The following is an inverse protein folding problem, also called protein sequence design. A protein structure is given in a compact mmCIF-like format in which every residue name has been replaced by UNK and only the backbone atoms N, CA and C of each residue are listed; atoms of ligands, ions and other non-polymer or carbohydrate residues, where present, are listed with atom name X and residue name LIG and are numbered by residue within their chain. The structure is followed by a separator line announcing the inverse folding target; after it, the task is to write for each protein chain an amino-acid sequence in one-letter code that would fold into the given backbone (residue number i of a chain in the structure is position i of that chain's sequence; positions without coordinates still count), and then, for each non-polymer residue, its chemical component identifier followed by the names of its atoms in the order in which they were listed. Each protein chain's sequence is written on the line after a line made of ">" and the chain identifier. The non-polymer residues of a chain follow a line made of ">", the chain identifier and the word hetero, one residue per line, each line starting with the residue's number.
data_IF_459940827565
#
_entry.id   IF_459940827565
#
_cell.length_a   1.000
_cell.length_b   1.000
_cell.length_c   1.000
_cell.angle_alpha   90.00
_cell.angle_beta   90.00
_cell.angle_gamma   90.00
#
_symmetry.space_group_name_H-M   'P 1'
#
loop_
_entity.id
_entity.type
_entity.pdbx_description
1 polymer ?
#
# COMPACT_ATOMS: atom_id res chain seq x y z
N UNK A 1 -17.38 -14.81 0.82
CA UNK A 1 -17.51 -13.98 -0.61
C UNK A 1 -15.75 -13.95 -0.38
N UNK A 2 -15.34 -14.58 -2.10
CA UNK A 2 -13.73 -13.86 -2.61
C UNK A 2 -14.18 -12.80 -3.38
N UNK A 3 -12.98 -12.04 -2.18
CA UNK A 3 -12.61 -10.56 -3.61
C UNK A 3 -12.50 -11.02 -4.97
N UNK A 4 -13.20 -10.03 -6.54
CA UNK A 4 -12.26 -10.04 -7.39
C UNK A 4 -11.15 -9.76 -7.39
N UNK A 5 -9.79 -10.13 -7.89
CA UNK A 5 -9.15 -9.47 -8.23
C UNK A 5 -8.46 -9.59 -9.99
N UNK A 6 -8.09 -8.38 -9.62
CA UNK A 6 -7.38 -7.94 -10.93
C UNK A 6 -6.16 -8.56 -11.16
N UNK A 7 -5.44 -8.81 -12.56
CA UNK A 7 -3.54 -8.47 -12.64
C UNK A 7 -3.38 -7.33 -12.40
N UNK A 8 -1.85 -7.18 -12.12
CA UNK A 8 -1.01 -5.71 -12.37
C UNK A 8 -1.33 -5.22 -13.62
N UNK A 9 -1.11 -4.28 -13.58
CA UNK A 9 -0.88 -3.89 -15.18
C UNK A 9 0.89 -3.85 -15.10
N UNK A 10 1.47 -3.53 -16.22
CA UNK A 10 2.54 -3.43 -16.35
C UNK A 10 3.44 -2.24 -15.57
N UNK A 11 2.54 -1.22 -15.84
CA UNK A 11 3.35 -0.20 -14.58
C UNK A 11 2.97 -0.16 -13.35
N UNK A 12 2.23 -1.01 -12.86
CA UNK A 12 2.28 -1.48 -11.42
C UNK A 12 2.99 -2.60 -10.77
N UNK A 13 3.07 -3.53 -12.00
CA UNK A 13 4.41 -4.70 -12.03
C UNK A 13 5.73 -3.77 -12.43
N UNK A 14 6.22 -2.96 -12.90
CA UNK A 14 7.07 -2.29 -12.50
C UNK A 14 7.37 -1.69 -11.32
N UNK A 15 6.43 -0.90 -11.08
CA UNK A 15 6.88 -0.09 -9.58
C UNK A 15 7.03 -1.14 -8.42
N UNK A 16 5.92 -2.25 -8.49
CA UNK A 16 6.63 -2.93 -7.52
C UNK A 16 7.87 -4.05 -7.69
N UNK A 17 8.26 -4.56 -8.69
CA UNK A 17 9.78 -4.91 -8.66
C UNK A 17 11.03 -3.77 -8.05
N UNK A 18 10.50 -2.34 -8.60
CA UNK A 18 11.37 -1.46 -8.02
C UNK A 18 11.37 -1.10 -6.73
N UNK A 19 10.30 -1.19 -6.30
CA UNK A 19 10.40 -1.05 -4.80
C UNK A 19 10.52 -2.15 -3.90
N UNK A 20 10.82 -3.63 -4.40
CA UNK A 20 11.17 -4.57 -4.29
C UNK A 20 12.58 -4.04 -4.31
N UNK A 21 13.69 -4.14 -5.18
CA UNK A 21 14.86 -3.98 -4.83
C UNK A 21 15.26 -2.64 -4.43
N UNK A 22 14.70 -1.86 -3.88
CA UNK A 22 15.32 -0.75 -2.98
C UNK A 22 15.29 -1.21 -1.45
N UNK A 23 16.80 -1.54 -1.05
CA UNK A 23 16.67 -1.47 0.49
C UNK A 23 16.79 -0.57 1.19
N UNK A 24 16.64 0.79 0.75
CA UNK A 24 16.92 1.57 1.77
C UNK A 24 15.80 2.91 1.17
N UNK A 25 14.43 2.94 1.88
CA UNK A 25 12.92 3.20 0.92
C UNK A 25 12.79 5.18 1.82
N UNK A 26 13.46 5.48 2.58
CA UNK A 26 13.33 6.45 3.66
C UNK A 26 13.93 7.83 2.28
N UNK A 27 14.95 7.91 1.64
CA UNK A 27 15.10 9.05 0.89
C UNK A 27 14.02 9.11 0.27
N UNK A 28 13.52 7.94 -0.98
CA UNK A 28 12.17 8.03 -1.54
C UNK A 28 10.79 8.81 -1.10
N UNK A 29 10.91 8.00 0.31
CA UNK A 29 9.59 8.17 0.59
C UNK A 29 9.39 9.94 1.34
N UNK A 30 10.86 10.47 1.75
CA UNK A 30 10.71 12.05 2.45
C UNK A 30 10.65 12.75 1.04
N UNK A 31 11.10 11.99 0.05
CA UNK A 31 11.29 12.98 -0.99
C UNK A 31 9.76 13.07 -1.61
N UNK A 32 9.09 12.11 -1.59
CA UNK A 32 7.51 12.30 -2.05
C UNK A 32 6.36 12.86 -1.12
N UNK A 33 7.22 12.72 0.45
CA UNK A 33 6.01 13.42 1.39
C UNK A 33 6.36 15.29 1.45
N UNK A 34 7.49 15.57 0.66
CA UNK A 34 7.54 16.96 0.53
C UNK A 34 7.18 17.64 -0.14
N UNK A 35 7.14 16.79 -1.36
CA UNK A 35 6.13 17.36 -2.89
C UNK A 35 5.21 17.86 -3.24
N UNK A 36 4.37 18.15 -4.05
CA UNK A 36 3.11 18.95 -4.63
C UNK A 36 2.14 17.47 -4.58
N UNK A 37 1.29 17.48 -3.78
CA UNK A 37 0.67 16.09 -4.21
C UNK A 37 0.99 15.03 -2.73
N UNK A 38 2.17 15.37 -2.51
CA UNK A 38 2.53 14.44 -1.27
C UNK A 38 1.42 14.11 0.27
N UNK A 39 0.60 15.31 -0.26
CA UNK A 39 -0.78 15.27 1.07
C UNK A 39 -1.31 14.06 1.29
N UNK A 40 -1.67 13.37 0.19
CA UNK A 40 -2.03 11.94 -0.10
C UNK A 40 -1.07 11.39 0.74
N UNK A 41 0.11 10.96 0.34
CA UNK A 41 0.87 10.06 1.21
C UNK A 41 0.66 9.96 2.75
N UNK A 42 0.69 11.83 3.11
CA UNK A 42 0.91 11.90 4.89
C UNK A 42 -0.71 11.00 5.15
N UNK A 43 -1.79 11.43 4.49
CA UNK A 43 -2.98 11.13 4.72
C UNK A 43 -2.79 9.59 4.74
N UNK A 44 -2.27 8.91 3.85
CA UNK A 44 -2.50 6.73 3.81
C UNK A 44 -1.16 6.73 5.22
N UNK A 45 -0.11 7.18 5.81
CA UNK A 45 0.56 6.99 6.86
C UNK A 45 -0.66 7.22 7.74
N UNK A 46 -1.33 8.79 8.26
CA UNK A 46 -2.16 9.03 8.88
C UNK A 46 -3.57 7.30 9.40
N UNK A 47 -3.48 7.53 8.35
CA UNK A 47 -5.10 6.11 7.93
C UNK A 47 -4.33 4.70 8.91
N UNK A 48 -2.99 4.30 8.70
CA UNK A 48 -1.87 3.60 9.43
C UNK A 48 -1.94 3.88 10.58
N UNK A 49 -1.35 4.80 11.31
CA UNK A 49 -0.79 5.47 12.50
C UNK A 49 -2.43 5.18 12.88
N UNK A 50 -4.09 5.91 12.87
CA UNK A 50 -5.15 5.95 13.63
C UNK A 50 -5.45 4.71 13.75
N UNK A 51 -4.91 3.46 13.18
CA UNK A 51 -5.50 2.11 12.88
C UNK A 51 -4.51 1.28 13.92
N UNK A 52 -3.53 2.29 14.33
CA UNK A 52 -2.37 1.16 15.35
C UNK A 52 -1.73 0.50 14.55
N UNK A 53 -1.53 0.42 13.04
CA UNK A 53 -1.06 -0.65 12.29
C UNK A 53 -0.08 -0.01 12.02
N UNK A 54 1.45 -0.96 12.13
CA UNK A 54 2.99 -0.56 12.14
C UNK A 54 2.33 -1.26 9.76
N UNK A 55 3.30 -0.04 9.34
CA UNK A 55 3.43 -0.45 7.83
C UNK A 55 4.91 -0.01 6.92
N UNK A 56 5.41 -1.13 6.19
CA UNK A 56 6.26 -0.46 5.60
C UNK A 56 5.81 0.34 4.60
N UNK A 57 6.95 1.78 4.35
CA UNK A 57 6.74 2.36 3.58
C UNK A 57 6.31 2.47 1.65
N UNK A 58 7.11 1.26 1.81
CA UNK A 58 6.99 0.61 0.41
C UNK A 58 5.74 0.37 -0.20
N UNK A 59 4.88 0.60 0.96
CA UNK A 59 3.16 -0.34 0.80
C UNK A 59 2.36 1.21 0.66
N UNK A 60 3.19 2.09 1.54
CA UNK A 60 2.49 3.39 1.58
C UNK A 60 2.18 4.20 -0.09
N UNK A 61 3.88 4.19 -0.65
CA UNK A 61 4.18 4.40 -1.65
C UNK A 61 3.46 3.44 -3.37
N UNK A 62 3.61 2.13 -2.89
CA UNK A 62 2.49 1.36 -3.63
C UNK A 62 0.79 1.71 -3.74
N UNK A 63 0.17 1.87 -2.37
CA UNK A 63 -0.85 2.33 -2.54
C UNK A 63 -0.72 3.75 -3.22
N UNK A 64 -0.43 4.56 -3.01
CA UNK A 64 -0.50 5.52 -3.53
C UNK A 64 -0.20 5.48 -5.12
N UNK A 65 0.11 4.68 -5.59
CA UNK A 65 -0.04 4.44 -7.15
C UNK A 65 -1.51 3.47 -7.18
N UNK A 66 -1.33 2.64 -6.89
CA UNK A 66 -3.03 1.79 -6.81
C UNK A 66 -4.13 2.70 -7.28
N UNK A 67 -4.06 4.22 -6.20
CA UNK A 67 -4.78 4.92 -6.01
C UNK A 67 -5.23 5.91 -7.17
N UNK A 68 -3.94 5.89 -7.91
CA UNK A 68 -3.72 7.12 -9.01
C UNK A 68 -3.27 8.39 -8.31
N UNK A 69 -2.41 8.06 -6.68
CA UNK A 69 -2.82 9.49 -6.06
C UNK A 69 -4.45 10.37 -5.84
N UNK A 70 -5.24 9.35 -5.76
CA UNK A 70 -6.60 9.66 -5.39
C UNK A 70 -7.00 9.07 -4.05
N UNK A 71 -7.17 10.09 -3.14
CA UNK A 71 -7.18 9.87 -1.69
C UNK A 71 -8.28 8.63 -1.55
N UNK A 72 -9.54 8.87 -2.11
CA UNK A 72 -10.66 8.08 -2.01
C UNK A 72 -10.25 6.73 -2.62
N UNK A 73 -9.74 6.60 -3.84
CA UNK A 73 -9.22 4.91 -3.98
C UNK A 73 -8.28 4.44 -3.15
N UNK A 74 -7.16 5.64 -2.69
CA UNK A 74 -6.11 4.94 -1.76
C UNK A 74 -6.82 4.36 -0.08
N UNK A 75 -7.77 4.90 0.53
CA UNK A 75 -8.62 4.22 1.30
C UNK A 75 -9.25 2.70 1.38
N UNK A 76 -9.80 2.65 0.12
CA UNK A 76 -9.91 1.01 -0.05
C UNK A 76 -9.12 0.36 0.21
N UNK A 77 -7.67 0.03 -0.19
CA UNK A 77 -6.83 -0.56 -0.09
C UNK A 77 -6.34 -0.44 1.16
N UNK A 78 -6.25 0.85 1.97
CA UNK A 78 -5.80 1.05 3.39
C UNK A 78 -6.37 0.38 4.35
N UNK A 79 -8.17 0.37 4.10
CA UNK A 79 -8.65 -0.57 4.86
C UNK A 79 -8.75 -1.99 4.25
N UNK A 80 -8.99 -2.55 3.25
CA UNK A 80 -8.44 -4.11 3.13
C UNK A 80 -7.37 -4.29 3.85
N UNK A 81 -6.39 -3.47 3.60
CA UNK A 81 -4.71 -4.10 4.34
C UNK A 81 -4.77 -3.77 5.78
N UNK A 82 -5.47 -3.18 6.85
CA UNK A 82 -5.89 -3.23 8.15
C UNK A 82 -6.88 -4.38 8.58
N UNK A 83 -7.94 -4.77 7.72
CA UNK A 83 -8.74 -5.53 7.79
C UNK A 83 -7.98 -6.90 7.82
N UNK A 84 -7.00 -6.96 7.24
CA UNK A 84 -6.24 -8.58 7.12
C UNK A 84 -5.19 -8.40 8.07
N UNK A 85 -4.74 -7.27 8.63
CA UNK A 85 -3.84 -7.11 10.37
C UNK A 85 -5.15 -7.59 11.04
N UNK A 86 -6.21 -6.97 11.63
CA UNK A 86 -6.82 -6.77 12.44
C UNK A 86 -7.58 -8.51 12.60
N UNK A 87 -8.46 -9.17 11.43
CA UNK A 87 -8.42 -10.29 11.75
C UNK A 87 -7.19 -11.51 11.81
N UNK A 88 -5.76 -11.13 11.52
CA UNK A 88 -4.97 -12.29 12.08
C UNK A 88 -4.48 -11.49 13.50
N UNK A 89 -4.57 -10.58 14.46
CA UNK A 89 -4.38 -10.04 15.66
C UNK A 89 -2.73 -9.73 15.72
N UNK A 90 -2.77 -9.22 13.90
CA UNK A 90 -1.18 -8.54 13.42
C UNK A 90 -0.95 -7.06 13.61
N UNK A 91 -0.36 -6.21 14.67
CA UNK A 91 0.18 -4.65 14.55
C UNK A 91 0.90 -4.20 13.31
N UNK A 92 1.21 -4.99 12.42
CA UNK A 92 2.46 -4.96 11.24
C UNK A 92 2.26 -5.62 10.03
N UNK A 93 1.91 -4.56 9.13
CA UNK A 93 2.24 -5.30 7.57
C UNK A 93 3.34 -4.60 6.93
N UNK A 94 4.20 -6.09 6.51
CA UNK A 94 5.46 -5.71 5.58
C UNK A 94 5.13 -6.08 4.33
N UNK A 95 6.04 -5.87 3.79
CA UNK A 95 6.43 -5.90 1.98
C UNK A 95 6.33 -7.06 1.44
N UNK A 96 7.16 -7.97 2.47
CA UNK A 96 6.78 -9.66 2.33
C UNK A 96 5.43 -10.24 2.39
N UNK A 97 4.47 -9.63 3.73
CA UNK A 97 2.86 -10.60 3.54
C UNK A 97 2.48 -9.85 2.60
N UNK A 98 2.39 -8.49 1.79
CA UNK A 98 1.97 -7.84 1.62
C UNK A 98 1.52 -8.66 0.24
N UNK A 99 3.08 -9.14 -0.29
CA UNK A 99 3.41 -10.09 -1.95
C UNK A 99 2.73 -11.26 -1.93
N UNK A 100 3.09 -11.86 -0.98
CA UNK A 100 3.31 -13.59 -0.39
C UNK A 100 1.94 -13.87 0.25
N UNK A 101 1.10 -13.28 0.92
CA UNK A 101 -0.48 -13.12 1.67
C UNK A 101 -1.52 -12.72 1.45
N UNK A 102 -1.10 -11.62 1.31
CA UNK A 102 -2.85 -10.25 1.09
C UNK A 102 -2.82 -10.11 -0.28
N UNK A 103 -1.87 -9.81 -1.47
CA UNK A 103 -1.92 -9.51 -2.88
C UNK A 103 -1.33 -10.86 -3.86
N UNK A 104 -1.11 -11.94 -3.19
CA UNK A 104 -0.22 -13.25 -3.87
C UNK A 104 -1.34 -13.32 -5.15
N UNK A 105 -2.05 -13.37 -5.31
CA UNK A 105 -3.20 -13.60 -6.24
C UNK A 105 -3.74 -12.39 -7.07
N UNK A 106 -3.37 -11.37 -6.63
CA UNK A 106 -3.42 -9.88 -7.39
C UNK A 106 -3.99 -9.27 -6.70
N UNK A 107 -4.87 -7.67 -7.38
CA UNK A 107 -4.70 -6.27 -6.52
C UNK A 107 -6.67 -6.73 -6.39
N UNK A 108 -7.29 -6.26 -5.18
CA UNK A 108 -8.55 -6.24 -5.53
C UNK A 108 -9.60 -5.10 -5.92
N UNK A 109 -10.36 -5.68 -6.94
CA UNK A 109 -11.31 -4.70 -7.46
C UNK A 109 -12.09 -3.86 -6.47
N UNK A 110 -12.10 -2.63 -6.39
CA UNK A 110 -13.22 -1.92 -5.51
C UNK A 110 -14.13 -0.94 -6.43
N UNK A 111 -15.36 -1.79 -6.51
CA UNK A 111 -16.33 -0.94 -7.38
C UNK A 111 -16.73 0.32 -6.60
#
# INVERSE_FOLDING_TARGET
>A
MSKETRVLTVNECRLLLMLSQIEHIEPLYNELIQKDGGWVLKAIAKHFEASEIETDKKIMIFILDLGDGIIGKCVNYIYDLIKWAKNRGSGIITWKNLTEDIYAHGIPVFN
#
